data_IF_275770855388
#
_entry.id   IF_275770855388
#
_cell.length_a   1.000
_cell.length_b   1.000
_cell.length_c   1.000
_cell.angle_alpha   90.00
_cell.angle_beta   90.00
_cell.angle_gamma   90.00
#
_symmetry.space_group_name_H-M   'P 1'
#
loop_
_entity.id
_entity.type
_entity.pdbx_description
1 polymer ?
#
# COMPACT_ATOMS: atom_id res chain seq x y z
N UNK A 1 -12.07 -16.19 -24.63
CA UNK A 1 -12.10 -15.75 -23.56
C UNK A 1 -11.50 -14.48 -23.22
N UNK A 2 -12.08 -13.51 -23.05
CA UNK A 2 -11.83 -12.34 -23.08
C UNK A 2 -11.57 -11.75 -21.53
N UNK A 3 -9.97 -11.98 -21.54
CA UNK A 3 -9.85 -11.53 -19.59
C UNK A 3 -9.48 -10.30 -19.35
N UNK A 4 -10.28 -9.44 -20.01
CA UNK A 4 -10.77 -8.06 -20.20
C UNK A 4 -10.31 -7.30 -18.94
N UNK A 5 -9.05 -6.63 -18.79
CA UNK A 5 -8.31 -5.30 -17.46
C UNK A 5 -9.74 -4.89 -17.23
N UNK A 6 -9.58 -5.12 -15.29
CA UNK A 6 -10.98 -4.85 -14.60
C UNK A 6 -9.92 -3.43 -14.17
N UNK A 7 -10.14 -2.09 -15.34
CA UNK A 7 -10.14 -0.59 -14.86
C UNK A 7 -11.73 -0.39 -14.80
N UNK A 8 -12.53 -0.36 -13.60
CA UNK A 8 -13.19 0.48 -13.12
C UNK A 8 -12.65 2.14 -12.83
N UNK A 9 -13.02 3.34 -13.37
CA UNK A 9 -12.59 4.24 -12.77
C UNK A 9 -14.01 5.29 -11.83
N UNK A 10 -12.77 5.28 -10.50
CA UNK A 10 -13.77 5.73 -9.44
C UNK A 10 -13.82 5.83 -8.13
N UNK A 11 -13.22 4.71 -7.17
CA UNK A 11 -13.23 4.45 -6.10
C UNK A 11 -12.15 4.30 -5.06
N UNK A 12 -11.98 5.24 -4.38
CA UNK A 12 -10.68 5.97 -3.81
C UNK A 12 -10.19 4.98 -2.44
N UNK A 13 -10.62 3.65 -2.83
CA UNK A 13 -10.00 2.62 -2.23
C UNK A 13 -8.56 2.22 -1.82
N UNK A 14 -7.98 1.90 -0.98
CA UNK A 14 -6.44 1.09 -1.36
C UNK A 14 -6.84 0.24 -0.99
N UNK A 15 -6.23 -0.89 -2.03
CA UNK A 15 -6.19 -2.29 -2.05
C UNK A 15 -5.28 -3.36 -1.67
N UNK A 16 -5.35 -4.35 -0.78
CA UNK A 16 -4.28 -5.27 -0.46
C UNK A 16 -2.88 -5.45 -1.40
N UNK A 17 -1.80 -5.31 -1.17
CA UNK A 17 -0.93 -5.34 -2.04
C UNK A 17 -0.25 -4.04 -2.08
N UNK A 18 -0.72 -3.20 -2.11
CA UNK A 18 -1.02 -1.55 -2.75
C UNK A 18 0.15 -0.94 -1.81
N UNK A 19 1.69 -0.43 -2.35
CA UNK A 19 2.46 0.09 -1.86
C UNK A 19 2.11 2.08 -1.87
N UNK A 20 2.21 2.51 -0.12
CA UNK A 20 2.02 3.48 -0.10
C UNK A 20 2.92 4.53 0.45
N UNK A 21 3.14 5.51 0.74
CA UNK A 21 3.84 6.21 1.54
C UNK A 21 3.52 7.45 2.79
N UNK A 22 3.82 7.06 4.00
CA UNK A 22 3.50 8.13 4.88
C UNK A 22 3.69 9.29 4.29
N UNK A 23 2.52 10.49 4.58
CA UNK A 23 2.49 12.04 4.60
C UNK A 23 2.87 12.74 5.60
N UNK A 24 2.32 11.97 6.86
CA UNK A 24 2.12 12.80 7.88
C UNK A 24 2.16 11.80 9.16
N UNK A 25 2.47 12.84 10.26
CA UNK A 25 2.50 11.53 11.41
C UNK A 25 4.10 11.24 11.74
N UNK A 26 4.21 10.54 12.95
CA UNK A 26 5.46 9.96 13.16
C UNK A 26 6.91 9.05 12.34
N UNK A 27 5.98 8.72 11.17
CA UNK A 27 6.45 8.32 10.04
C UNK A 27 6.38 8.81 8.61
N UNK A 28 6.79 9.91 8.63
CA UNK A 28 6.41 11.32 7.66
C UNK A 28 7.71 10.40 6.68
N UNK A 29 7.75 10.24 5.69
CA UNK A 29 8.30 9.39 4.15
C UNK A 29 8.65 7.79 4.46
N UNK A 30 8.25 7.63 5.30
CA UNK A 30 8.41 5.51 5.40
C UNK A 30 7.56 5.00 3.94
N UNK A 31 7.73 4.29 3.84
CA UNK A 31 7.07 2.88 2.96
C UNK A 31 6.77 2.18 3.44
N UNK A 32 5.29 1.36 3.01
CA UNK A 32 4.52 0.68 3.71
C UNK A 32 3.70 -0.02 2.38
N UNK A 33 3.15 -1.06 2.75
CA UNK A 33 2.32 -2.19 1.87
C UNK A 33 0.86 -1.64 2.65
N UNK A 34 -0.31 -1.88 1.77
CA UNK A 34 -1.78 -2.27 2.70
C UNK A 34 -2.00 -3.68 2.62
N UNK A 35 -2.00 -3.97 3.74
CA UNK A 35 -2.67 -5.49 4.38
C UNK A 35 -3.81 -5.77 4.46
N UNK A 36 -4.38 -4.87 4.45
CA UNK A 36 -5.57 -5.08 5.07
C UNK A 36 -6.76 -3.64 4.92
N UNK A 37 -7.76 -3.61 4.88
CA UNK A 37 -8.72 -1.94 4.73
C UNK A 37 -10.01 -2.46 5.76
N UNK A 38 -10.12 -1.73 6.10
CA UNK A 38 -11.32 -1.54 7.52
C UNK A 38 -12.89 -1.87 6.58
N UNK A 39 -13.79 -2.28 7.07
CA UNK A 39 -14.93 -2.39 5.69
C UNK A 39 -15.51 -0.93 5.84
N UNK A 40 -15.40 0.38 6.80
CA UNK A 40 -15.80 1.64 6.29
C UNK A 40 -14.99 2.49 5.48
N UNK A 41 -13.59 1.62 5.26
CA UNK A 41 -12.83 2.30 3.99
C UNK A 41 -12.10 3.39 4.87
N UNK A 42 -12.23 3.60 5.98
CA UNK A 42 -11.40 4.99 6.65
C UNK A 42 -10.42 4.25 7.51
N UNK A 43 -10.02 3.34 7.56
CA UNK A 43 -8.61 2.73 7.99
C UNK A 43 -8.04 1.58 7.39
N UNK A 44 -6.43 1.71 7.18
CA UNK A 44 -6.44 0.85 6.69
C UNK A 44 -5.06 0.27 7.21
N UNK A 45 -4.59 -1.04 7.26
CA UNK A 45 -3.54 -1.36 7.84
C UNK A 45 -2.54 -1.95 6.85
N UNK A 46 -1.57 -1.13 7.53
CA UNK A 46 0.34 -1.55 6.81
C UNK A 46 1.49 -2.08 7.50
N UNK A 47 1.91 -2.51 6.66
CA UNK A 47 3.02 -3.11 7.06
C UNK A 47 4.25 -3.11 6.19
N UNK A 48 5.48 -2.94 7.06
CA UNK A 48 7.03 -2.78 6.24
C UNK A 48 7.87 -4.25 6.07
N UNK A 49 6.90 -4.90 6.85
CA UNK A 49 8.16 -6.35 7.01
C UNK A 49 8.78 -6.32 7.94
N UNK A 50 9.43 -5.07 8.81
CA UNK A 50 10.32 -5.01 9.91
C UNK A 50 10.00 -4.62 11.24
N UNK A 51 9.14 -3.47 10.90
CA UNK A 51 8.58 -2.72 12.28
C UNK A 51 7.10 -3.34 12.12
N UNK A 52 6.36 -3.30 11.20
CA UNK A 52 4.81 -3.81 11.45
C UNK A 52 5.13 -5.01 10.53
N UNK A 53 4.48 -6.29 10.35
CA UNK A 53 4.42 -7.75 9.86
C UNK A 53 2.54 -7.36 9.81
N UNK A 54 2.66 -8.61 8.87
CA UNK A 54 0.97 -9.05 8.44
C UNK A 54 0.19 -9.42 9.61
N UNK A 55 0.68 -9.81 10.54
CA UNK A 55 0.42 -9.90 12.03
C UNK A 55 -0.21 -8.98 12.97
N UNK A 56 0.86 -7.65 12.90
CA UNK A 56 0.84 -6.51 13.75
C UNK A 56 0.69 -6.03 12.72
N UNK A 57 -0.28 -4.93 11.80
CA UNK A 57 0.05 -4.35 10.83
C UNK A 57 -0.71 -2.79 12.01
N UNK A 58 0.18 -1.74 11.17
CA UNK A 58 0.46 -0.58 11.76
C UNK A 58 -1.42 -0.04 11.10
N UNK A 59 -2.32 0.33 11.29
CA UNK A 59 -3.81 0.77 11.65
C UNK A 59 -3.38 2.67 11.45
N UNK A 60 -3.02 2.96 9.95
CA UNK A 60 -3.42 4.16 10.11
C UNK A 60 -5.02 4.78 9.04
N UNK A 61 -5.02 6.37 8.80
CA UNK A 61 -6.12 6.58 8.31
C UNK A 61 -6.02 6.74 6.74
N UNK A 62 -6.37 6.65 5.84
CA UNK A 62 -6.16 6.83 4.61
C UNK A 62 -5.15 7.99 4.12
N UNK A 63 -6.12 9.46 4.76
CA UNK A 63 -6.22 10.46 4.52
C UNK A 63 -4.63 11.07 4.81
N UNK A 64 -3.46 10.02 5.94
CA UNK A 64 -2.36 10.41 5.73
C UNK A 64 -1.27 9.72 5.32
N UNK A 65 -2.05 8.74 4.12
CA UNK A 65 -1.38 7.88 2.84
C UNK A 65 -1.02 9.00 2.01
N UNK A 66 -0.01 9.11 1.13
CA UNK A 66 0.23 8.98 -0.47
C UNK A 66 -0.22 7.76 -0.89
N UNK A 67 -1.18 7.56 -2.01
CA UNK A 67 -1.37 6.14 -2.73
C UNK A 67 -0.14 6.30 -3.97
N UNK A 68 0.75 5.25 -4.08
CA UNK A 68 1.06 4.70 -5.58
C UNK A 68 0.43 3.69 -6.32
N UNK A 69 0.95 3.80 -7.63
CA UNK A 69 0.56 3.00 -8.77
C UNK A 69 1.15 1.74 -8.47
N UNK A 70 2.30 1.60 -7.80
CA UNK A 70 2.73 0.46 -6.89
C UNK A 70 2.12 -0.67 -6.63
N UNK A 71 1.90 -2.17 -7.26
CA UNK A 71 1.16 -2.80 -6.35
C UNK A 71 2.03 -4.12 -6.38
N UNK A 72 2.13 -4.67 -5.33
CA UNK A 72 2.84 -5.91 -4.81
C UNK A 72 2.27 -7.46 -4.97
N UNK A 73 1.70 -8.35 -5.77
CA UNK A 73 0.86 -8.65 -6.31
C UNK A 73 1.13 -10.01 -5.26
N UNK A 74 2.30 -10.33 -4.95
CA UNK A 74 3.15 -11.51 -3.97
C UNK A 74 2.67 -11.41 -2.78
N UNK A 75 2.48 -10.82 -2.08
CA UNK A 75 2.23 -9.94 -1.17
C UNK A 75 1.33 -9.48 -1.09
N UNK A 76 0.09 -9.51 -1.79
CA UNK A 76 -1.33 -9.55 -2.20
C UNK A 76 -2.00 -10.79 -1.68
N UNK A 77 -1.75 -11.76 -2.82
CA UNK A 77 -1.90 -12.99 -3.05
C UNK A 77 -1.61 -13.87 -1.27
N UNK A 78 -0.36 -13.83 -0.64
CA UNK A 78 0.18 -14.08 -0.01
C UNK A 78 -0.75 -13.39 1.90
N UNK A 79 -0.89 -12.35 1.57
CA UNK A 79 -2.11 -11.91 2.96
C UNK A 79 -3.64 -12.68 2.62
N UNK A 80 -4.08 -12.13 1.24
CA UNK A 80 -5.63 -13.32 1.03
C UNK A 80 -5.87 -14.45 1.14
N UNK A 81 -4.41 -15.44 1.07
CA UNK A 81 -4.65 -17.13 0.91
C UNK A 81 -4.40 -17.55 2.07
N UNK A 82 -3.11 -17.36 2.52
CA UNK A 82 -2.34 -17.58 3.54
C UNK A 82 -2.77 -16.65 5.01
N UNK A 83 -2.88 -15.26 4.64
CA UNK A 83 -2.63 -14.56 5.91
C UNK A 83 -1.23 -14.71 6.59
N UNK A 84 -0.04 -15.07 5.80
CA UNK A 84 0.88 -15.48 6.28
C UNK A 84 1.92 -14.95 5.20
N UNK A 85 3.10 -13.86 5.20
CA UNK A 85 4.09 -13.54 4.84
C UNK A 85 5.48 -13.50 5.36
N UNK A 86 6.29 -13.90 5.15
CA UNK A 86 8.14 -13.90 5.86
C UNK A 86 8.27 -12.52 5.78
N UNK A 87 8.64 -12.15 6.57
CA UNK A 87 9.08 -10.40 7.50
C UNK A 87 10.20 -10.12 6.57
N UNK A 88 11.40 -11.02 6.02
CA UNK A 88 12.73 -11.31 5.77
C UNK A 88 12.01 -10.45 4.11
N UNK A 89 11.24 -11.56 3.29
CA UNK A 89 10.55 -11.22 1.98
C UNK A 89 10.21 -10.52 1.94
N UNK A 90 8.97 -9.97 2.17
CA UNK A 90 8.11 -9.16 2.71
C UNK A 90 9.19 -7.29 2.39
N UNK A 91 10.24 -7.01 3.40
CA UNK A 91 10.93 -6.62 3.23
C UNK A 91 11.88 -6.31 2.17
N UNK A 92 12.66 -7.58 1.79
CA UNK A 92 13.03 -7.73 0.20
C UNK A 92 12.49 -6.80 -1.01
N UNK A 93 10.80 -7.56 -0.84
CA UNK A 93 10.49 -7.16 -2.51
C UNK A 93 9.84 -5.01 -1.88
N UNK A 94 9.74 -4.78 -0.56
CA UNK A 94 9.41 -3.72 -0.75
C UNK A 94 10.59 -2.59 -1.24
N UNK A 95 11.85 -3.07 -0.41
CA UNK A 95 13.19 -2.40 -0.75
C UNK A 95 13.61 -1.96 -1.99
N UNK A 96 13.61 -3.48 -2.49
CA UNK A 96 13.89 -3.52 -4.11
C UNK A 96 13.21 -3.35 -5.43
N UNK A 97 11.35 -2.69 -4.68
CA UNK A 97 10.84 -2.01 -5.48
C UNK A 97 11.10 -0.75 -5.40
N UNK A 98 11.73 -0.09 -4.28
CA UNK A 98 11.75 1.28 -3.75
C UNK A 98 12.88 1.72 -4.50
N UNK A 99 13.92 1.30 -4.70
CA UNK A 99 15.40 1.15 -4.86
C UNK A 99 15.35 1.19 -6.78
N UNK A 100 14.71 0.84 -7.68
CA UNK A 100 14.30 0.65 -8.67
C UNK A 100 13.65 1.90 -8.99
N UNK A 101 13.25 2.38 -8.61
CA UNK A 101 11.93 3.34 -9.12
C UNK A 101 12.28 5.29 -8.68
N UNK A 102 13.92 5.24 -8.25
CA UNK A 102 14.48 6.10 -7.58
C UNK A 102 14.56 7.66 -8.76
N UNK A 103 14.31 7.26 -10.40
CA UNK A 103 14.67 8.00 -11.23
C UNK A 103 13.41 8.32 -11.99
N UNK A 104 11.81 8.27 -11.52
CA UNK A 104 10.65 8.51 -12.44
C UNK A 104 9.39 9.48 -10.93
N UNK A 105 9.76 10.59 -10.27
CA UNK A 105 8.84 10.60 -9.27
C UNK A 105 8.17 12.24 -9.48
N UNK A 106 8.26 12.53 -10.94
CA UNK A 106 6.97 13.52 -11.06
C UNK A 106 6.00 13.39 -12.18
N UNK A 107 4.80 12.27 -11.62
CA UNK A 107 3.38 12.37 -11.93
C UNK A 107 2.62 10.99 -11.47
N UNK A 108 2.16 11.15 -10.02
CA UNK A 108 0.88 10.78 -9.93
C UNK A 108 0.57 11.25 -8.53
N UNK A 109 0.74 12.23 -7.43
CA UNK A 109 -0.05 12.41 -6.34
C UNK A 109 -1.43 12.68 -7.15
N UNK A 110 -2.27 11.98 -6.45
CA UNK A 110 -3.89 11.59 -6.53
C UNK A 110 -4.17 13.02 -5.75
N UNK A 111 -4.68 13.75 -6.22
CA UNK A 111 -5.17 15.12 -5.46
C UNK A 111 -6.00 14.82 -4.09
N UNK A 112 -5.32 14.92 -2.61
CA UNK A 112 -6.35 14.68 -1.80
C UNK A 112 -7.12 15.82 -2.11
N UNK A 113 -8.55 15.61 -2.40
CA UNK A 113 -9.31 16.69 -2.27
C UNK A 113 -9.46 17.72 -1.45
N UNK A 114 -9.17 19.20 -1.91
CA UNK A 114 -9.53 20.41 -0.50
C UNK A 114 -10.94 19.93 0.01
N UNK A 115 -10.57 20.54 1.01
CA UNK A 115 -11.78 21.29 2.11
C UNK A 115 -11.63 22.26 2.03
N UNK A 116 -12.85 22.88 1.49
CA UNK A 116 -13.26 24.20 1.66
C UNK A 116 -13.17 25.26 2.68
#
# INVERSE_FOLDING_TARGET
>A
MDMGLNSLPGESLCRIGQVVRSRKGKDVGRWYVVVGVSEDGRRVFLADGRNFTVKKPKPKNMMHLQRTKWHLDEIAHSVLSKGRVDPGRFEALLSELIGMNSKEDEETACPAKAKS
#
